data_IF_476624340990
#
_entry.id   IF_476624340990
#
_cell.length_a   1.000
_cell.length_b   1.000
_cell.length_c   1.000
_cell.angle_alpha   90.00
_cell.angle_beta   90.00
_cell.angle_gamma   90.00
#
_symmetry.space_group_name_H-M   'P 1'
#
loop_
_entity.id
_entity.type
_entity.pdbx_description
1 polymer ?
#
# COMPACT_ATOMS: atom_id res chain seq x y z
N UNK A 1 -49.95 -8.38 -35.38
CA UNK A 1 -50.50 -10.06 -34.89
C UNK A 1 -50.74 -10.74 -34.07
N UNK A 2 -51.73 -10.45 -32.88
CA UNK A 2 -51.94 -11.91 -31.63
C UNK A 2 -51.78 -13.49 -32.35
N UNK A 3 -50.90 -13.94 -31.59
CA UNK A 3 -51.12 -15.27 -32.39
C UNK A 3 -52.08 -16.09 -32.00
N UNK A 4 -52.84 -17.17 -32.75
CA UNK A 4 -53.15 -17.96 -32.87
C UNK A 4 -53.31 -19.46 -31.60
N UNK A 5 -54.49 -19.42 -30.73
CA UNK A 5 -54.52 -20.25 -29.87
C UNK A 5 -56.03 -21.42 -30.86
N UNK A 6 -55.27 -22.91 -30.97
CA UNK A 6 -56.42 -23.27 -31.77
C UNK A 6 -57.12 -24.57 -30.19
N UNK A 7 -56.66 -24.60 -29.19
CA UNK A 7 -56.50 -25.45 -27.78
C UNK A 7 -57.93 -24.29 -27.07
N UNK A 8 -59.24 -25.00 -27.04
CA UNK A 8 -60.38 -24.09 -26.80
C UNK A 8 -61.04 -24.69 -25.52
N UNK A 9 -61.28 -23.59 -24.40
CA UNK A 9 -62.17 -24.05 -23.24
C UNK A 9 -63.62 -24.13 -23.65
N UNK A 10 -63.89 -25.72 -23.42
CA UNK A 10 -65.29 -25.91 -23.42
C UNK A 10 -66.30 -25.97 -22.36
N UNK A 11 -67.21 -25.69 -22.52
CA UNK A 11 -68.51 -25.39 -21.52
C UNK A 11 -68.70 -24.08 -20.49
N UNK A 12 -67.76 -23.27 -20.82
CA UNK A 12 -67.51 -22.00 -20.31
C UNK A 12 -68.57 -21.20 -19.78
N UNK A 13 -69.81 -21.11 -20.48
CA UNK A 13 -70.79 -20.29 -20.13
C UNK A 13 -71.26 -20.42 -18.85
N UNK A 14 -71.75 -19.37 -18.28
CA UNK A 14 -72.52 -19.23 -17.14
C UNK A 14 -73.75 -19.90 -16.58
N UNK A 15 -74.89 -20.41 -17.67
CA UNK A 15 -75.47 -21.84 -17.86
C UNK A 15 -75.42 -22.93 -18.57
N UNK A 16 -73.72 -23.40 -18.86
CA UNK A 16 -73.61 -24.50 -19.34
C UNK A 16 -73.69 -25.92 -18.91
N UNK A 17 -74.02 -26.86 -19.50
CA UNK A 17 -74.57 -28.22 -19.01
C UNK A 17 -73.19 -28.81 -18.14
N UNK A 18 -73.14 -28.44 -17.15
CA UNK A 18 -72.02 -28.86 -16.47
C UNK A 18 -71.98 -29.16 -14.56
N UNK A 19 -71.98 -30.58 -14.39
CA UNK A 19 -71.89 -30.60 -13.08
C UNK A 19 -71.48 -29.18 -11.91
N UNK A 20 -72.11 -29.00 -10.93
CA UNK A 20 -70.95 -28.27 -9.92
C UNK A 20 -69.87 -28.88 -9.34
N UNK A 21 -69.38 -27.78 -8.69
CA UNK A 21 -67.65 -28.40 -8.27
C UNK A 21 -68.72 -29.39 -6.91
N UNK A 22 -68.90 -28.94 -5.96
CA UNK A 22 -69.48 -29.58 -5.18
C UNK A 22 -70.26 -31.07 -5.72
N UNK A 23 -70.86 -31.54 -6.87
CA UNK A 23 -71.64 -32.86 -6.31
C UNK A 23 -70.38 -33.26 -7.26
N UNK A 24 -69.40 -32.67 -8.17
CA UNK A 24 -68.31 -33.95 -9.11
C UNK A 24 -67.40 -34.22 -7.78
N UNK A 25 -67.19 -33.59 -6.67
CA UNK A 25 -65.64 -34.31 -5.74
C UNK A 25 -66.42 -34.92 -4.96
N UNK A 26 -68.21 -35.43 -4.76
CA UNK A 26 -68.85 -36.55 -4.04
C UNK A 26 -68.90 -37.27 -5.07
N UNK A 27 -68.84 -37.26 -6.21
CA UNK A 27 -68.57 -38.49 -7.13
C UNK A 27 -67.81 -39.88 -7.24
N UNK A 28 -67.93 -40.94 -6.63
CA UNK A 28 -66.86 -41.96 -6.63
C UNK A 28 -66.28 -42.12 -7.93
N UNK A 29 -66.76 -42.07 -9.02
CA UNK A 29 -66.12 -41.86 -10.38
C UNK A 29 -65.02 -40.75 -10.31
N UNK A 30 -64.60 -40.01 -9.73
CA UNK A 30 -63.61 -39.41 -9.47
C UNK A 30 -62.51 -39.71 -9.38
N UNK A 31 -62.37 -41.13 -8.43
CA UNK A 31 -61.10 -41.85 -8.10
C UNK A 31 -61.01 -42.94 -9.15
N UNK A 32 -61.97 -43.52 -9.66
CA UNK A 32 -62.28 -44.68 -10.51
C UNK A 32 -62.40 -44.78 -11.84
N UNK A 33 -62.71 -43.75 -12.53
CA UNK A 33 -63.48 -43.00 -13.95
C UNK A 33 -64.84 -43.50 -13.64
N UNK A 34 -65.17 -43.52 -15.46
CA UNK A 34 -66.87 -43.15 -15.23
C UNK A 34 -67.00 -44.89 -15.91
N UNK A 35 -68.23 -45.36 -15.16
CA UNK A 35 -68.60 -46.64 -15.50
C UNK A 35 -69.03 -47.38 -17.43
N UNK A 36 -68.98 -48.07 -17.48
CA UNK A 36 -69.00 -48.44 -19.08
C UNK A 36 -70.50 -48.12 -19.20
N UNK A 37 -71.31 -47.77 -18.36
CA UNK A 37 -72.57 -47.59 -19.38
C UNK A 37 -73.17 -46.57 -17.97
N UNK A 38 -74.20 -45.55 -18.53
CA UNK A 38 -75.00 -44.73 -17.89
C UNK A 38 -74.28 -43.60 -17.39
N UNK A 39 -73.15 -43.18 -18.08
CA UNK A 39 -73.00 -41.33 -17.69
C UNK A 39 -73.77 -40.37 -18.56
N UNK A 40 -74.27 -39.83 -17.57
CA UNK A 40 -74.91 -38.36 -17.86
C UNK A 40 -73.56 -36.98 -18.30
N UNK A 41 -74.24 -36.72 -19.15
CA UNK A 41 -73.40 -35.82 -20.22
C UNK A 41 -72.89 -34.39 -19.33
N UNK A 42 -74.10 -34.30 -18.00
CA UNK A 42 -73.59 -33.07 -16.95
C UNK A 42 -72.84 -33.11 -16.41
N UNK A 43 -72.12 -34.46 -15.85
CA UNK A 43 -70.85 -35.09 -15.55
C UNK A 43 -69.58 -35.01 -16.24
N UNK A 44 -69.59 -35.84 -17.52
CA UNK A 44 -69.08 -35.95 -18.39
C UNK A 44 -68.52 -34.44 -19.15
N UNK A 45 -69.38 -33.52 -19.36
CA UNK A 45 -68.57 -31.72 -19.29
C UNK A 45 -67.85 -31.23 -17.97
N UNK A 46 -68.38 -32.10 -16.94
CA UNK A 46 -67.18 -31.34 -16.01
C UNK A 46 -65.69 -31.97 -16.11
N UNK A 47 -65.62 -32.91 -16.21
CA UNK A 47 -64.29 -33.24 -16.80
C UNK A 47 -63.59 -32.77 -18.06
N UNK A 48 -64.24 -32.55 -18.84
CA UNK A 48 -64.11 -32.12 -20.44
C UNK A 48 -63.82 -30.85 -20.20
N UNK A 49 -64.36 -29.82 -19.41
CA UNK A 49 -64.49 -28.56 -19.12
C UNK A 49 -62.91 -28.48 -18.12
N UNK A 50 -63.12 -29.17 -17.21
CA UNK A 50 -62.03 -28.75 -16.56
C UNK A 50 -60.17 -28.61 -17.17
N UNK A 51 -60.16 -30.22 -18.24
CA UNK A 51 -58.98 -30.53 -19.19
C UNK A 51 -59.25 -29.60 -19.61
N UNK A 52 -59.88 -28.83 -20.67
CA UNK A 52 -60.11 -28.09 -21.78
C UNK A 52 -59.69 -26.42 -21.39
N UNK A 53 -60.10 -26.19 -20.19
CA UNK A 53 -59.56 -24.94 -19.71
C UNK A 53 -58.17 -24.84 -19.35
N UNK A 54 -57.88 -26.15 -18.56
CA UNK A 54 -56.41 -25.87 -18.34
C UNK A 54 -55.30 -25.76 -19.79
N UNK A 55 -56.43 -26.57 -20.88
CA UNK A 55 -54.82 -26.85 -21.71
C UNK A 55 -55.16 -25.72 -22.78
N UNK A 56 -56.85 -24.77 -22.43
CA UNK A 56 -56.54 -23.36 -23.16
C UNK A 56 -55.70 -22.53 -22.59
N UNK A 57 -55.62 -22.35 -21.32
CA UNK A 57 -54.79 -21.38 -20.70
C UNK A 57 -53.44 -21.35 -20.95
N UNK A 58 -52.81 -23.15 -20.70
CA UNK A 58 -51.51 -23.26 -21.22
C UNK A 58 -51.00 -22.90 -22.63
N UNK A 59 -52.02 -23.10 -23.83
CA UNK A 59 -51.75 -22.57 -25.09
C UNK A 59 -51.81 -21.67 -25.30
N UNK A 60 -52.70 -20.91 -24.83
CA UNK A 60 -52.96 -19.28 -24.89
C UNK A 60 -51.65 -18.55 -23.96
N UNK A 61 -50.84 -19.18 -23.25
CA UNK A 61 -49.67 -18.97 -22.49
C UNK A 61 -48.27 -19.42 -23.34
N UNK A 62 -48.28 -20.37 -24.40
CA UNK A 62 -47.29 -20.67 -25.34
C UNK A 62 -47.56 -19.95 -26.22
N UNK A 63 -48.71 -19.22 -26.85
CA UNK A 63 -48.64 -18.54 -28.12
C UNK A 63 -48.53 -17.44 -27.77
N UNK A 64 -49.05 -16.87 -26.74
CA UNK A 64 -48.49 -15.35 -26.32
C UNK A 64 -47.11 -15.10 -26.16
N UNK A 65 -46.17 -16.07 -25.14
CA UNK A 65 -45.01 -15.73 -24.66
C UNK A 65 -43.84 -16.58 -26.18
N UNK A 66 -44.73 -17.63 -26.32
CA UNK A 66 -43.44 -17.82 -27.77
C UNK A 66 -43.45 -16.73 -29.37
N UNK A 67 -44.92 -16.13 -29.56
CA UNK A 67 -44.93 -15.19 -30.33
C UNK A 67 -45.55 -16.24 -31.36
N UNK A 68 -45.97 -17.20 -31.52
CA UNK A 68 -46.36 -18.13 -32.80
C UNK A 68 -47.80 -18.71 -32.38
N UNK A 69 -48.33 -19.26 -33.12
CA UNK A 69 -49.59 -20.16 -33.43
C UNK A 69 -49.30 -21.65 -32.54
N UNK A 70 -50.42 -21.59 -31.81
CA UNK A 70 -50.03 -23.03 -30.97
C UNK A 70 -51.94 -24.06 -31.84
N UNK A 71 -51.49 -24.74 -32.69
CA UNK A 71 -52.36 -25.43 -33.40
C UNK A 71 -52.68 -27.09 -32.97
N UNK A 72 -54.04 -27.00 -33.04
CA UNK A 72 -54.36 -28.49 -32.46
C UNK A 72 -54.55 -29.37 -34.11
N UNK A 73 -52.96 -30.08 -34.22
CA UNK A 73 -52.95 -30.20 -35.75
C UNK A 73 -51.99 -31.84 -35.40
N UNK A 74 -52.28 -32.01 -33.75
CA UNK A 74 -51.62 -33.39 -33.28
C UNK A 74 -50.05 -33.06 -33.35
N UNK A 75 -49.44 -31.80 -33.63
CA UNK A 75 -47.61 -32.06 -33.36
C UNK A 75 -47.20 -31.64 -32.10
N UNK A 76 -47.10 -32.68 -31.17
CA UNK A 76 -46.49 -32.34 -30.53
C UNK A 76 -45.25 -32.12 -30.28
N UNK A 77 -44.25 -32.44 -30.92
CA UNK A 77 -42.52 -32.03 -31.24
C UNK A 77 -43.26 -30.55 -31.20
N UNK A 78 -43.73 -29.60 -31.82
CA UNK A 78 -43.51 -28.51 -32.22
C UNK A 78 -44.60 -27.94 -30.77
N UNK A 79 -45.33 -28.50 -30.58
CA UNK A 79 -46.10 -27.86 -28.92
C UNK A 79 -44.72 -27.92 -28.25
N UNK A 80 -44.40 -28.74 -28.03
CA UNK A 80 -43.15 -28.92 -26.91
C UNK A 80 -42.34 -27.95 -27.24
N UNK A 81 -41.74 -27.67 -28.26
CA UNK A 81 -40.73 -26.57 -28.89
C UNK A 81 -41.18 -25.10 -28.34
N UNK A 82 -42.28 -25.39 -28.68
CA UNK A 82 -43.18 -23.51 -28.43
C UNK A 82 -43.40 -23.29 -26.99
N UNK A 83 -43.71 -24.78 -26.08
CA UNK A 83 -43.29 -24.26 -24.60
C UNK A 83 -42.19 -24.21 -24.24
N UNK A 84 -41.04 -24.95 -24.46
CA UNK A 84 -39.99 -24.18 -24.15
C UNK A 84 -39.40 -22.72 -24.52
N UNK A 85 -39.69 -22.32 -25.68
CA UNK A 85 -39.54 -20.99 -25.76
C UNK A 85 -40.17 -20.01 -25.07
N UNK A 86 -41.83 -20.42 -24.82
CA UNK A 86 -42.42 -19.60 -24.43
C UNK A 86 -41.72 -19.40 -22.76
N UNK A 87 -41.40 -20.51 -22.10
CA UNK A 87 -40.68 -20.49 -20.37
C UNK A 87 -39.45 -19.83 -20.78
N UNK A 88 -38.38 -20.16 -21.42
CA UNK A 88 -36.88 -19.08 -21.89
C UNK A 88 -37.48 -18.13 -22.10
N UNK A 89 -38.01 -16.99 -22.61
CA UNK A 89 -38.50 -16.09 -22.98
C UNK A 89 -39.01 -15.46 -21.71
N UNK A 90 -39.88 -16.49 -21.27
CA UNK A 90 -40.84 -15.45 -19.30
C UNK A 90 -39.55 -15.72 -18.27
N UNK A 91 -38.54 -16.08 -18.85
CA UNK A 91 -37.64 -16.17 -17.64
C UNK A 91 -36.48 -14.89 -17.73
N UNK A 92 -36.27 -14.81 -18.93
CA UNK A 92 -35.42 -13.95 -19.62
C UNK A 92 -35.66 -12.95 -19.55
N UNK A 93 -37.03 -12.30 -19.57
CA UNK A 93 -37.11 -10.86 -19.51
C UNK A 93 -38.17 -10.15 -17.82
N UNK A 94 -38.41 -11.50 -17.23
CA UNK A 94 -38.20 -11.19 -15.69
C UNK A 94 -37.10 -11.24 -15.01
N UNK A 95 -35.88 -11.69 -14.78
CA UNK A 95 -34.54 -12.02 -14.57
C UNK A 95 -33.74 -12.16 -15.98
N UNK A 96 -33.25 -10.95 -16.07
CA UNK A 96 -31.56 -10.77 -16.97
C UNK A 96 -30.81 -11.13 -16.57
N UNK A 97 -29.65 -10.77 -17.30
CA UNK A 97 -28.55 -10.75 -16.58
C UNK A 97 -28.50 -9.09 -15.92
N UNK A 98 -27.93 -9.00 -14.81
CA UNK A 98 -27.47 -7.82 -13.96
C UNK A 98 -26.80 -6.94 -15.11
N UNK A 99 -26.81 -5.86 -14.56
CA UNK A 99 -26.35 -4.75 -15.09
C UNK A 99 -25.47 -3.50 -14.05
N UNK A 100 -25.49 -2.63 -13.95
CA UNK A 100 -25.13 -1.40 -13.36
C UNK A 100 -26.34 -0.46 -12.87
N UNK A 101 -27.29 -0.80 -13.18
CA UNK A 101 -28.50 -0.33 -13.09
C UNK A 101 -29.79 -1.29 -12.72
N UNK A 102 -29.57 -2.15 -13.03
CA UNK A 102 -31.47 -3.25 -13.37
C UNK A 102 -29.99 -4.52 -12.60
N UNK A 103 -30.87 -5.14 -11.64
CA UNK A 103 -31.09 -6.40 -10.82
C UNK A 103 -31.02 -7.86 -11.81
N UNK A 104 -29.62 -8.85 -11.41
CA UNK A 104 -30.42 -9.83 -12.43
C UNK A 104 -29.37 -10.92 -12.12
N UNK A 105 -29.27 -12.15 -12.79
CA UNK A 105 -28.13 -13.27 -12.50
C UNK A 105 -26.83 -12.79 -12.70
N UNK A 106 -25.67 -13.25 -12.17
CA UNK A 106 -24.00 -13.08 -12.70
C UNK A 106 -23.56 -14.45 -12.34
N UNK A 107 -22.66 -14.54 -13.32
CA UNK A 107 -21.67 -15.90 -13.29
C UNK A 107 -20.53 -14.95 -11.67
N UNK A 108 -20.17 -15.95 -11.16
CA UNK A 108 -19.53 -15.72 -9.94
C UNK A 108 -17.43 -16.14 -10.86
N UNK A 109 -16.62 -15.46 -10.26
CA UNK A 109 -15.33 -15.32 -10.98
C UNK A 109 -14.49 -15.95 -9.82
N UNK A 110 -13.39 -16.48 -10.41
CA UNK A 110 -12.18 -16.99 -9.04
C UNK A 110 -11.03 -16.07 -9.55
N UNK A 111 -11.11 -15.32 -10.79
CA UNK A 111 -9.91 -14.39 -11.17
C UNK A 111 -10.10 -12.79 -11.14
N UNK A 112 -9.27 -12.11 -10.96
CA UNK A 112 -8.87 -11.08 -11.48
C UNK A 112 -9.03 -10.31 -12.67
N UNK A 113 -9.69 -9.26 -12.61
CA UNK A 113 -9.67 -9.27 -14.50
C UNK A 113 -10.96 -7.53 -14.52
N UNK A 114 -10.69 -7.24 -15.89
CA UNK A 114 -11.49 -5.93 -15.82
C UNK A 114 -13.33 -6.10 -16.37
N UNK A 115 -14.05 -6.93 -15.83
CA UNK A 115 -15.00 -7.63 -16.28
C UNK A 115 -16.63 -6.77 -15.62
N UNK A 116 -17.56 -6.38 -16.26
CA UNK A 116 -18.80 -5.85 -15.84
C UNK A 116 -19.82 -6.75 -15.59
N UNK A 117 -19.78 -8.18 -15.90
CA UNK A 117 -20.80 -9.14 -16.29
C UNK A 117 -20.47 -10.46 -15.19
N UNK A 118 -19.30 -10.51 -14.36
CA UNK A 118 -18.55 -11.38 -13.26
C UNK A 118 -18.41 -10.78 -11.87
N UNK A 119 -19.16 -11.49 -11.02
CA UNK A 119 -19.26 -11.15 -9.51
C UNK A 119 -18.03 -11.58 -8.80
N UNK A 120 -16.99 -11.22 -7.80
CA UNK A 120 -15.98 -11.74 -7.07
C UNK A 120 -16.58 -12.67 -6.24
N UNK A 121 -16.20 -13.90 -6.20
CA UNK A 121 -16.41 -14.59 -4.94
C UNK A 121 -15.80 -14.43 -3.80
N UNK A 122 -15.78 -14.98 -2.44
CA UNK A 122 -15.88 -14.60 -1.55
C UNK A 122 -14.34 -15.07 -1.12
N UNK A 123 -13.44 -16.25 -1.82
CA UNK A 123 -11.99 -16.11 -1.99
C UNK A 123 -11.88 -15.85 -2.32
N UNK A 124 -11.95 -15.47 -3.78
CA UNK A 124 -10.88 -14.21 -4.19
C UNK A 124 -10.98 -12.57 -3.26
N UNK A 125 -11.86 -12.04 -3.23
CA UNK A 125 -11.59 -11.13 -2.15
C UNK A 125 -10.63 -11.04 -1.19
N UNK A 126 -10.64 -13.04 -0.29
CA UNK A 126 -9.56 -12.76 0.80
C UNK A 126 -8.59 -13.27 -0.02
N UNK A 127 -8.20 -13.86 -0.73
CA UNK A 127 -7.15 -13.67 -1.82
C UNK A 127 -6.05 -12.65 -2.04
N UNK A 128 -7.29 -11.40 -2.68
CA UNK A 128 -6.71 -9.68 -2.75
C UNK A 128 -6.82 -9.41 -1.56
N UNK A 129 -6.97 -9.42 -0.46
CA UNK A 129 -6.82 -9.00 0.85
C UNK A 129 -5.47 -9.36 0.99
N UNK A 130 -5.54 -10.73 1.08
CA UNK A 130 -4.24 -10.95 1.76
C UNK A 130 -2.58 -10.78 0.94
N UNK A 131 -2.71 -10.43 -0.76
CA UNK A 131 -1.62 -10.17 -1.40
C UNK A 131 -1.54 -8.80 -1.02
N UNK A 132 -2.60 -8.06 -0.57
CA UNK A 132 -2.19 -5.98 -0.02
C UNK A 132 -1.92 -6.78 1.31
N UNK A 133 -2.20 -7.16 2.34
CA UNK A 133 -2.17 -7.22 3.38
C UNK A 133 -0.04 -7.40 4.31
N UNK A 134 0.02 -8.61 2.93
CA UNK A 134 1.71 -9.00 2.64
C UNK A 134 2.54 -7.60 2.05
N UNK A 135 2.00 -6.70 1.58
CA UNK A 135 2.94 -5.68 0.35
C UNK A 135 2.85 -4.44 1.27
N UNK A 136 4.44 -4.13 1.77
CA UNK A 136 5.36 -3.20 3.12
C UNK A 136 4.73 -3.24 4.33
N UNK A 137 4.66 -4.62 4.56
CA UNK A 137 4.19 -5.02 5.83
C UNK A 137 4.89 -4.68 7.04
N UNK A 138 4.08 -3.76 7.75
CA UNK A 138 4.68 -3.11 9.41
C UNK A 138 5.54 -3.63 9.90
N UNK A 139 5.55 -5.21 10.20
CA UNK A 139 5.78 -5.75 11.31
C UNK A 139 7.14 -6.02 10.55
N UNK A 140 7.13 -6.72 9.15
CA UNK A 140 8.67 -7.18 8.82
C UNK A 140 9.60 -5.45 8.61
N UNK A 141 9.27 -4.79 8.13
CA UNK A 141 9.89 -3.82 8.26
C UNK A 141 10.97 -3.43 6.90
N UNK A 142 10.32 -3.96 6.25
CA UNK A 142 10.67 -4.00 4.16
C UNK A 142 11.37 -5.19 4.40
N UNK A 143 11.31 -6.18 5.15
CA UNK A 143 11.88 -7.68 4.94
C UNK A 143 11.40 -8.63 3.69
N UNK A 144 9.91 -7.97 3.60
CA UNK A 144 9.55 -8.16 1.90
C UNK A 144 10.10 -7.42 0.72
N UNK A 145 10.64 -6.71 0.91
CA UNK A 145 11.25 -5.56 -0.21
C UNK A 145 12.31 -6.72 -1.11
N UNK A 146 11.97 -6.81 -2.25
CA UNK A 146 12.51 -8.05 -3.00
C UNK A 146 14.32 -7.48 -3.46
N UNK A 147 14.32 -6.05 -3.63
CA UNK A 147 14.85 -5.02 -4.48
C UNK A 147 15.33 -3.74 -3.24
N UNK A 148 15.98 -4.24 -2.26
CA UNK A 148 16.28 -3.32 -1.16
C UNK A 148 17.37 -2.41 -1.83
N UNK A 149 18.06 -1.99 -2.79
CA UNK A 149 19.04 -1.24 -3.01
C UNK A 149 18.22 -0.46 -4.05
N UNK A 150 17.23 -0.91 -4.98
CA UNK A 150 16.33 -0.27 -5.67
C UNK A 150 15.16 0.59 -5.72
N UNK A 151 14.77 0.15 -3.79
CA UNK A 151 14.19 0.58 -3.00
C UNK A 151 14.55 1.70 -2.68
N UNK A 152 15.82 2.06 -1.97
CA UNK A 152 16.50 3.17 -1.39
C UNK A 152 16.83 4.09 -2.71
N UNK A 153 16.98 3.57 -3.88
CA UNK A 153 17.12 4.54 -5.09
C UNK A 153 16.02 5.50 -5.19
N UNK A 154 14.77 4.87 -5.13
CA UNK A 154 13.80 5.21 -5.82
C UNK A 154 13.05 5.83 -4.58
N UNK A 155 13.59 5.71 -3.17
CA UNK A 155 13.28 6.83 -2.68
C UNK A 155 14.26 8.18 -2.28
N UNK A 156 14.73 8.20 -3.46
CA UNK A 156 15.98 9.67 -3.62
C UNK A 156 17.18 9.52 -1.94
N UNK A 157 17.11 8.38 -1.64
CA UNK A 157 18.24 8.47 -0.52
C UNK A 157 19.79 8.43 -1.48
N UNK A 158 20.38 9.50 -0.96
CA UNK A 158 21.65 9.71 -1.78
C UNK A 158 22.72 8.84 -0.58
N UNK A 159 24.07 8.45 -1.34
CA UNK A 159 24.98 7.82 -0.66
C UNK A 159 25.54 8.21 0.85
N UNK A 160 24.89 9.25 1.60
CA UNK A 160 25.01 9.39 2.51
C UNK A 160 24.31 8.49 3.85
N UNK A 161 23.22 8.53 3.08
CA UNK A 161 22.27 7.69 4.07
C UNK A 161 22.63 6.09 4.14
N UNK A 162 23.66 5.65 3.46
CA UNK A 162 24.58 4.58 3.40
C UNK A 162 25.66 4.42 4.26
N UNK A 163 26.03 5.46 4.23
CA UNK A 163 27.50 5.79 5.49
C UNK A 163 27.46 5.51 6.93
N UNK A 164 27.82 4.99 7.33
CA UNK A 164 28.20 4.54 9.02
C UNK A 164 28.62 5.98 9.99
N UNK A 165 28.34 6.29 10.62
CA UNK A 165 28.92 7.19 11.65
C UNK A 165 30.24 6.73 12.12
N UNK A 166 31.30 7.83 11.95
CA UNK A 166 32.70 7.07 12.16
C UNK A 166 33.69 7.93 11.76
N UNK A 167 34.81 7.72 11.36
CA UNK A 167 36.09 8.29 10.72
C UNK A 167 37.13 7.98 9.74
N UNK A 168 36.66 6.44 9.67
CA UNK A 168 36.93 5.52 8.26
C UNK A 168 36.83 6.06 7.14
N UNK A 169 37.08 5.35 6.32
CA UNK A 169 36.97 5.33 4.50
C UNK A 169 35.52 5.39 4.61
N UNK A 170 34.68 6.07 4.15
CA UNK A 170 33.19 5.87 3.24
C UNK A 170 32.65 5.94 4.81
N UNK A 171 32.98 6.76 6.01
CA UNK A 171 32.18 7.15 7.00
C UNK A 171 31.75 8.79 6.81
N UNK A 172 31.06 8.94 8.00
CA UNK A 172 30.27 10.06 8.29
C UNK A 172 31.09 10.76 9.52
N UNK A 173 31.56 11.53 9.92
CA UNK A 173 32.18 11.46 11.30
C UNK A 173 30.79 12.42 11.71
N UNK A 174 30.08 12.41 12.85
CA UNK A 174 29.35 13.06 14.08
C UNK A 174 29.94 14.04 14.74
N UNK A 175 29.29 15.10 15.03
CA UNK A 175 29.52 16.20 16.01
C UNK A 175 30.72 15.54 17.34
N UNK A 176 30.48 14.68 17.70
CA UNK A 176 30.91 13.87 18.86
C UNK A 176 32.96 13.45 18.28
N UNK A 177 33.02 13.41 17.23
CA UNK A 177 34.43 13.23 16.78
C UNK A 177 34.99 15.08 16.45
N UNK A 178 34.31 16.02 16.97
CA UNK A 178 34.71 17.44 16.73
C UNK A 178 35.24 18.27 18.31
N UNK A 179 35.00 17.38 19.35
CA UNK A 179 35.07 17.63 21.14
C UNK A 179 35.74 19.29 20.56
N UNK A 180 35.80 20.11 21.59
CA UNK A 180 36.56 21.21 21.69
C UNK A 180 36.33 22.02 23.15
N UNK A 181 37.17 22.39 23.62
CA UNK A 181 37.03 23.59 24.63
C UNK A 181 37.41 24.99 24.18
N UNK A 182 35.93 25.77 24.29
CA UNK A 182 36.21 27.07 23.39
C UNK A 182 36.58 28.17 24.54
N UNK A 183 37.28 28.04 25.41
CA UNK A 183 37.95 28.90 26.41
C UNK A 183 39.48 30.10 25.64
N UNK A 184 39.64 30.79 26.36
CA UNK A 184 40.55 31.48 25.73
C UNK A 184 41.84 31.09 25.04
N UNK A 185 42.61 30.15 26.46
CA UNK A 185 43.35 28.73 26.02
C UNK A 185 42.42 27.43 25.71
N UNK A 186 42.19 27.45 24.53
CA UNK A 186 41.44 26.65 23.93
C UNK A 186 41.67 25.24 23.35
N UNK A 187 41.03 24.09 22.94
CA UNK A 187 41.52 23.39 21.88
C UNK A 187 40.64 22.58 21.02
N UNK A 188 40.65 22.20 19.95
CA UNK A 188 39.59 21.41 18.82
C UNK A 188 40.05 19.95 18.70
N UNK A 189 39.54 19.20 18.38
CA UNK A 189 39.42 17.50 18.11
C UNK A 189 38.89 17.83 16.69
N UNK A 190 39.79 16.74 15.77
CA UNK A 190 39.45 16.39 14.46
C UNK A 190 39.30 14.92 13.93
N UNK A 191 38.24 14.82 13.22
CA UNK A 191 37.87 13.57 12.90
C UNK A 191 39.32 12.73 12.73
N UNK A 192 40.20 13.55 11.63
CA UNK A 192 41.26 12.90 11.53
C UNK A 192 42.61 12.88 12.18
N UNK A 193 41.67 12.80 13.73
CA UNK A 193 42.81 12.66 15.04
C UNK A 193 43.61 14.11 15.37
N UNK A 194 43.72 15.45 14.49
CA UNK A 194 44.37 16.15 14.08
C UNK A 194 43.79 17.09 15.89
N UNK A 195 44.28 17.77 16.49
CA UNK A 195 44.02 18.60 17.39
C UNK A 195 44.94 19.93 17.25
N UNK A 196 43.83 20.77 17.08
CA UNK A 196 44.17 22.33 16.91
C UNK A 196 44.13 22.79 18.57
N UNK A 197 45.23 23.86 18.88
CA UNK A 197 45.31 24.26 20.42
C UNK A 197 45.53 25.94 20.09
N UNK A 198 44.82 26.85 20.80
CA UNK A 198 45.54 28.20 21.04
C UNK A 198 45.02 28.87 22.31
N UNK A 199 45.89 30.13 22.62
CA UNK A 199 45.51 30.64 23.51
C UNK A 199 46.56 31.52 23.63
N UNK A 200 47.77 32.18 24.57
CA UNK A 200 48.14 33.17 25.09
C UNK A 200 49.33 32.48 25.79
N UNK A 201 50.63 32.86 25.51
CA UNK A 201 51.76 32.60 25.76
C UNK A 201 52.33 33.25 25.98
N UNK A 202 53.37 33.23 27.41
CA UNK A 202 55.01 34.00 27.37
C UNK A 202 55.75 33.63 27.05
N UNK A 203 56.54 34.62 26.47
CA UNK A 203 57.96 34.47 25.47
C UNK A 203 58.94 35.59 26.27
N UNK A 204 59.74 35.21 27.02
CA UNK A 204 61.04 35.45 27.21
C UNK A 204 62.18 36.22 26.48
N UNK A 205 63.12 36.40 27.31
CA UNK A 205 64.56 36.65 26.16
C UNK A 205 65.24 35.20 25.94
N UNK A 206 65.66 35.21 24.85
CA UNK A 206 66.47 33.88 24.19
C UNK A 206 67.85 34.33 24.35
N UNK A 207 68.76 33.37 23.98
CA UNK A 207 69.96 34.00 23.58
C UNK A 207 71.46 32.72 24.51
N UNK A 208 70.76 31.94 25.22
CA UNK A 208 71.20 30.79 26.17
C UNK A 208 70.38 30.00 26.11
N UNK A 209 70.87 28.55 25.95
CA UNK A 209 70.05 27.34 26.21
C UNK A 209 68.89 27.01 27.08
N UNK A 210 69.48 27.58 28.39
CA UNK A 210 67.96 28.12 29.80
C UNK A 210 67.18 29.11 29.45
N UNK A 211 67.37 30.02 28.48
CA UNK A 211 66.88 31.01 28.54
C UNK A 211 65.05 30.83 27.63
N UNK A 212 64.80 31.65 27.72
CA UNK A 212 63.14 31.73 26.86
C UNK A 212 62.13 30.91 28.79
N UNK A 213 60.80 31.24 27.87
CA UNK A 213 59.25 30.86 28.97
C UNK A 213 58.93 29.64 28.61
N UNK A 214 58.63 28.26 29.31
CA UNK A 214 57.93 27.19 29.32
C UNK A 214 56.76 27.49 29.41
N UNK A 215 56.13 27.55 28.43
CA UNK A 215 53.92 27.34 28.68
C UNK A 215 53.54 26.42 28.63
N UNK A 216 52.28 25.65 28.74
CA UNK A 216 51.46 24.50 29.08
C UNK A 216 50.80 24.87 27.85
N UNK A 217 50.20 23.14 26.87
CA UNK A 217 49.36 23.45 26.04
C UNK A 217 47.69 23.10 26.99
N UNK A 218 46.94 23.75 26.70
CA UNK A 218 45.52 23.31 26.85
C UNK A 218 44.95 21.82 27.43
N UNK A 219 45.69 20.96 26.81
CA UNK A 219 45.79 19.60 27.20
C UNK A 219 47.00 19.15 26.03
N UNK A 220 47.64 18.02 26.90
CA UNK A 220 48.87 17.44 26.38
C UNK A 220 48.61 16.93 24.60
N UNK A 221 49.37 16.77 23.91
CA UNK A 221 49.12 16.44 22.21
C UNK A 221 49.26 14.66 22.55
N UNK A 222 48.41 13.55 22.52
CA UNK A 222 48.42 12.27 22.57
C UNK A 222 49.73 12.11 21.93
N UNK A 223 50.15 12.33 20.76
CA UNK A 223 51.33 12.11 20.38
C UNK A 223 52.85 13.21 20.33
N UNK A 224 52.34 14.26 19.56
CA UNK A 224 53.24 14.84 19.15
C UNK A 224 52.78 16.52 18.56
N UNK A 225 53.02 17.54 19.38
CA UNK A 225 53.08 18.65 18.11
C UNK A 225 53.44 18.76 17.47
N UNK A 226 52.84 19.11 16.10
CA UNK A 226 53.72 19.38 14.64
C UNK A 226 54.39 20.97 14.55
N UNK A 227 53.77 21.84 15.10
CA UNK A 227 54.27 23.31 14.64
C UNK A 227 53.33 24.05 15.53
N UNK A 228 54.08 25.11 16.00
CA UNK A 228 53.72 26.57 16.83
C UNK A 228 53.60 27.89 15.76
N UNK A 229 52.80 28.35 15.70
CA UNK A 229 53.01 29.99 15.53
C UNK A 229 52.87 30.43 16.78
N UNK A 230 53.51 32.08 16.73
CA UNK A 230 53.64 33.42 17.44
C UNK A 230 53.05 33.97 16.95
N UNK A 231 52.48 34.72 17.06
CA UNK A 231 51.97 36.53 17.14
C UNK A 231 51.94 37.20 18.46
N UNK A 232 52.34 38.35 17.98
CA UNK A 232 52.44 39.69 19.08
C UNK A 232 51.16 39.78 19.54
N UNK A 233 50.98 39.79 21.12
CA UNK A 233 50.02 40.07 21.57
C UNK A 233 50.27 41.25 22.63
N UNK A 234 50.97 42.35 22.17
CA UNK A 234 50.83 43.48 22.94
C UNK A 234 50.53 44.60 21.88
N UNK A 235 50.29 46.13 22.16
CA UNK A 235 50.56 47.22 21.75
C UNK A 235 52.03 47.83 20.78
N UNK A 236 52.54 47.38 21.71
CA UNK A 236 53.59 47.98 21.34
C UNK A 236 54.81 47.05 20.33
N UNK A 237 54.90 47.27 18.78
CA UNK A 237 55.31 46.40 18.22
C UNK A 237 57.60 46.16 18.52
N UNK A 238 57.63 47.31 18.93
CA UNK A 238 59.26 47.63 19.06
C UNK A 238 59.62 46.78 20.41
N UNK A 239 58.59 45.68 21.32
CA UNK A 239 58.85 44.77 22.12
C UNK A 239 58.58 43.22 21.76
N UNK A 240 58.32 43.33 20.73
CA UNK A 240 58.11 42.05 19.86
C UNK A 240 59.40 40.98 19.68
N UNK A 241 60.12 42.26 19.06
CA UNK A 241 61.04 41.29 18.54
C UNK A 241 60.87 40.02 17.47
N UNK A 242 62.05 38.86 17.76
CA UNK A 242 61.65 37.62 16.63
C UNK A 242 61.19 36.83 17.43
N UNK A 243 60.25 35.88 17.04
CA UNK A 243 59.80 34.92 18.26
C UNK A 243 59.86 33.61 17.57
N UNK A 244 60.41 32.78 18.79
CA UNK A 244 60.78 31.29 18.46
C UNK A 244 59.93 30.53 19.86
N UNK A 245 59.41 29.09 19.03
CA UNK A 245 59.04 28.58 19.92
C UNK A 245 59.69 26.73 19.46
N UNK A 246 59.92 26.47 20.80
CA UNK A 246 60.56 25.05 21.02
C UNK A 246 59.40 23.86 21.49
N UNK A 247 58.86 22.89 21.10
CA UNK A 247 58.62 21.89 21.76
C UNK A 247 59.16 21.03 22.75
N UNK A 248 58.75 20.84 23.77
CA UNK A 248 59.98 20.68 25.04
C UNK A 248 59.03 19.03 24.96
N UNK A 249 58.32 18.91 24.80
CA UNK A 249 57.39 17.61 25.19
C UNK A 249 55.61 17.67 24.94
N UNK A 250 55.11 16.75 24.73
CA UNK A 250 53.26 16.48 24.57
C UNK A 250 52.72 17.63 25.10
N UNK A 251 52.89 18.08 26.35
CA UNK A 251 52.17 19.13 27.57
C UNK A 251 52.72 20.32 27.48
N UNK A 252 54.12 20.74 26.83
CA UNK A 252 55.15 22.23 26.88
C UNK A 252 55.40 22.37 25.91
N UNK A 253 55.58 23.78 25.48
CA UNK A 253 56.40 24.46 24.69
C UNK A 253 57.14 25.50 25.38
N UNK A 254 58.55 25.94 25.50
CA UNK A 254 58.85 26.78 25.29
C UNK A 254 59.44 28.42 24.51
N UNK A 255 59.11 29.19 24.41
CA UNK A 255 58.61 30.58 23.55
C UNK A 255 60.40 31.50 23.86
N UNK A 256 60.75 31.75 22.61
CA UNK A 256 61.95 32.87 22.98
C UNK A 256 61.49 33.59 22.17
N UNK A 257 62.31 35.27 22.53
CA UNK A 257 62.59 36.22 21.61
C UNK A 257 64.14 37.03 21.78
N UNK A 258 64.33 37.47 20.49
CA UNK A 258 65.28 38.37 20.38
C UNK A 258 65.40 39.12 21.34
N UNK A 259 66.59 39.85 22.13
CA UNK A 259 66.72 41.09 22.80
C UNK A 259 65.96 42.27 22.20
N UNK A 260 65.32 42.99 22.80
CA UNK A 260 64.75 44.13 22.72
C UNK A 260 65.01 44.93 23.81
N UNK A 261 64.76 46.62 23.86
CA UNK A 261 65.74 47.72 25.02
C UNK A 261 64.37 48.10 25.93
N UNK A 262 62.90 47.36 25.93
CA UNK A 262 61.71 47.99 26.06
C UNK A 262 61.04 46.89 26.97
N UNK A 263 61.28 45.79 27.24
CA UNK A 263 60.07 44.93 28.53
C UNK A 263 61.51 43.53 28.60
N UNK A 264 60.85 42.84 29.59
CA UNK A 264 61.76 41.50 29.94
C UNK A 264 60.53 40.23 29.71
N UNK A 265 59.45 40.58 29.30
CA UNK A 265 58.86 39.41 28.87
C UNK A 265 57.44 39.95 28.14
N UNK A 266 57.19 39.29 27.41
CA UNK A 266 55.99 39.99 26.29
C UNK A 266 55.06 38.83 26.02
N UNK A 267 53.39 38.81 25.73
CA UNK A 267 52.54 38.08 25.70
C UNK A 267 52.44 37.41 24.03
N UNK A 268 51.84 36.93 23.40
CA UNK A 268 51.75 36.35 22.25
C UNK A 268 50.59 35.32 22.47
N UNK A 269 49.81 35.75 20.89
CA UNK A 269 49.33 34.41 20.60
C UNK A 269 49.51 33.56 19.92
N UNK A 270 49.23 31.98 20.83
CA UNK A 270 49.87 30.87 19.80
C UNK A 270 48.80 30.19 19.11
N UNK A 271 48.87 29.36 18.12
CA UNK A 271 48.29 28.30 17.82
C UNK A 271 49.11 27.35 17.40
N UNK A 272 48.49 25.81 18.13
CA UNK A 272 49.76 25.16 17.69
C UNK A 272 48.67 23.54 17.01
N UNK A 273 49.05 22.42 16.04
CA UNK A 273 48.57 21.72 15.67
C UNK A 273 49.61 20.37 16.02
N UNK A 274 48.91 19.32 16.21
CA UNK A 274 49.69 18.05 16.61
C UNK A 274 48.38 16.74 16.32
N UNK A 275 48.68 15.90 17.38
CA UNK A 275 47.84 14.90 17.56
C UNK A 275 48.67 13.68 18.21
#
# INVERSE_FOLDING_TARGET
MSPKNDFKAFSTSNNANVASQEIYEKSPNLQTGFPPENITSHILNKTLRQSSTIASVVADFIATESGSDVLDDGNIAKLTTQLNKALEKKITTKIPDASLTQKGIIQLTNVVGNSNTLAATQKLVSDVNDNANKRLEKTQNGADIPNKNAFVKNLGLNEAAKREVGTGVNQIPDMSFFTSNLVQNGWQKLPSGLIEMWGIAIVSLGGNPNGGYINNFPIPFPNKCFSITLTHNDWDPGSAGIFGASVLNQSQFKCYRSSTPYALDVYTYFRAIGY
#
